data_IF_562197883978
#
_entry.id   IF_562197883978
#
_cell.length_a   1.000
_cell.length_b   1.000
_cell.length_c   1.000
_cell.angle_alpha   90.00
_cell.angle_beta   90.00
_cell.angle_gamma   90.00
#
_symmetry.space_group_name_H-M   'P 1'
#
loop_
_entity.id
_entity.type
_entity.pdbx_description
1 polymer ?
#
# COMPACT_ATOMS: atom_id res chain seq x y z
N UNK A 1 -15.36 -11.59 0.87
CA UNK A 1 -13.70 -12.01 0.46
C UNK A 1 -13.56 -12.96 1.49
N UNK A 2 -12.46 -14.18 0.77
CA UNK A 2 -11.76 -14.80 1.53
C UNK A 2 -10.31 -15.06 2.10
N UNK A 3 -9.88 -15.68 2.87
CA UNK A 3 -8.65 -15.51 3.77
C UNK A 3 -7.46 -15.19 2.39
N UNK A 4 -7.68 -16.01 1.59
CA UNK A 4 -6.43 -16.75 0.53
C UNK A 4 -6.54 -15.76 -1.29
N UNK A 5 -8.26 -14.80 -0.69
CA UNK A 5 -8.39 -14.02 -2.00
C UNK A 5 -6.82 -13.08 -2.14
N UNK A 6 -6.66 -12.63 -3.57
CA UNK A 6 -5.53 -11.40 -3.98
C UNK A 6 -6.24 -10.24 -3.67
N UNK A 7 -6.09 -9.35 -3.36
CA UNK A 7 -6.23 -7.79 -3.56
C UNK A 7 -5.35 -7.17 -3.86
N UNK A 8 -5.74 -6.49 -4.90
CA UNK A 8 -4.84 -5.19 -5.75
C UNK A 8 -5.11 -4.40 -5.00
N UNK A 9 -4.67 -3.31 -4.27
CA UNK A 9 -4.67 -1.87 -3.84
C UNK A 9 -3.92 -0.91 -4.99
N UNK A 10 -4.94 -0.52 -5.76
CA UNK A 10 -4.17 0.70 -6.89
C UNK A 10 -4.60 2.03 -6.34
N UNK A 11 -3.68 3.53 -7.05
CA UNK A 11 -3.88 4.51 -6.49
C UNK A 11 -4.80 4.98 -7.51
N UNK A 12 -5.91 5.78 -6.37
CA UNK A 12 -6.76 6.72 -7.17
C UNK A 12 -6.01 8.41 -6.66
N UNK A 13 -6.00 9.05 -8.36
CA UNK A 13 -5.13 10.35 -7.85
C UNK A 13 -6.61 10.97 -7.83
N UNK A 14 -7.90 10.99 -8.61
CA UNK A 14 -8.82 11.76 -9.28
C UNK A 14 -10.00 11.67 -8.55
N UNK A 15 -10.62 12.47 -7.88
CA UNK A 15 -12.04 12.41 -7.78
C UNK A 15 -12.84 12.07 -9.08
N UNK A 16 -12.72 12.96 -10.17
CA UNK A 16 -13.36 12.37 -11.32
C UNK A 16 -13.36 10.90 -11.76
N UNK A 17 -11.88 10.51 -11.38
CA UNK A 17 -11.67 8.82 -12.11
C UNK A 17 -12.69 7.73 -11.12
N UNK A 18 -12.97 8.42 -9.59
CA UNK A 18 -13.34 7.92 -8.86
C UNK A 18 -14.75 8.02 -9.21
N UNK A 19 -15.65 8.93 -9.55
CA UNK A 19 -17.05 9.31 -9.74
C UNK A 19 -17.56 8.20 -11.10
N UNK A 20 -16.06 8.49 -12.22
CA UNK A 20 -16.21 7.44 -13.43
C UNK A 20 -16.70 6.19 -12.85
N UNK A 21 -15.74 5.59 -11.96
CA UNK A 21 -15.87 4.37 -11.75
C UNK A 21 -16.95 3.90 -11.03
N UNK A 22 -17.37 4.58 -9.86
CA UNK A 22 -18.67 4.34 -9.39
C UNK A 22 -19.93 4.35 -10.14
N UNK A 23 -19.72 5.19 -11.31
CA UNK A 23 -21.40 5.27 -12.30
C UNK A 23 -21.19 4.03 -12.96
N UNK A 24 -20.02 4.01 -14.06
CA UNK A 24 -19.62 2.95 -14.91
C UNK A 24 -19.40 1.53 -14.56
N UNK A 25 -18.77 1.12 -13.33
CA UNK A 25 -18.49 0.15 -12.96
C UNK A 25 -17.12 -0.59 -13.27
N UNK A 26 -16.12 0.30 -14.00
CA UNK A 26 -14.78 0.09 -14.50
C UNK A 26 -13.43 1.05 -13.72
N UNK A 27 -12.60 0.46 -13.93
CA UNK A 27 -11.13 1.19 -13.57
C UNK A 27 -10.57 1.40 -14.85
N UNK A 28 -9.69 1.60 -15.33
CA UNK A 28 -8.32 2.08 -15.61
C UNK A 28 -7.30 1.71 -15.63
N UNK A 29 -6.35 1.41 -16.07
CA UNK A 29 -4.41 0.90 -15.89
C UNK A 29 -3.97 0.88 -17.03
N UNK A 30 -3.18 2.32 -16.76
CA UNK A 30 -2.22 2.47 -18.30
C UNK A 30 -1.39 0.80 -18.11
N UNK A 31 -1.23 0.70 -19.51
CA UNK A 31 -0.83 -0.92 -19.90
C UNK A 31 0.85 -0.52 -19.67
N UNK A 32 1.31 0.69 -19.74
CA UNK A 32 2.68 0.51 -19.17
C UNK A 32 3.23 0.61 -17.97
N UNK A 33 2.44 1.10 -17.28
CA UNK A 33 2.83 1.22 -15.30
C UNK A 33 1.87 -0.22 -14.85
N UNK A 34 0.88 -0.77 -15.81
CA UNK A 34 0.03 -1.88 -14.93
C UNK A 34 1.08 -2.91 -14.13
N UNK A 35 1.17 -3.77 -13.17
CA UNK A 35 1.44 -4.49 -12.37
C UNK A 35 2.04 -5.77 -13.27
N UNK A 36 2.95 -6.49 -13.13
CA UNK A 36 3.39 -7.56 -13.82
C UNK A 36 1.85 -8.58 -13.98
N UNK A 37 1.21 -8.62 -13.46
CA UNK A 37 -0.36 -9.31 -14.13
C UNK A 37 -1.41 -8.32 -12.95
N UNK A 38 -2.99 -8.29 -13.52
CA UNK A 38 -3.81 -8.04 -12.68
C UNK A 38 -4.63 -9.08 -12.07
N UNK A 39 -3.67 -10.38 -11.77
CA UNK A 39 -4.45 -11.33 -10.80
C UNK A 39 -4.43 -11.18 -9.27
N UNK A 40 -6.05 -10.27 -9.52
CA UNK A 40 -6.70 -9.74 -7.88
C UNK A 40 -8.04 -10.52 -8.08
N UNK A 41 -8.77 -11.37 -7.17
CA UNK A 41 -9.88 -11.38 -7.26
C UNK A 41 -10.59 -9.60 -6.73
N UNK A 42 -9.74 -8.81 -5.65
CA UNK A 42 -10.21 -7.53 -5.55
C UNK A 42 -9.45 -6.89 -5.97
N UNK A 43 -10.46 -5.26 -6.37
CA UNK A 43 -9.82 -4.15 -6.39
C UNK A 43 -10.41 -2.81 -5.10
N UNK A 44 -9.08 -2.50 -4.47
CA UNK A 44 -9.46 -1.32 -3.81
C UNK A 44 -8.63 -0.03 -4.22
N UNK A 45 -9.02 1.13 -3.32
CA UNK A 45 -8.42 2.22 -4.20
C UNK A 45 -8.11 3.13 -2.76
N UNK A 46 -6.55 3.42 -3.13
CA UNK A 46 -6.14 4.38 -2.52
C UNK A 46 -5.98 5.99 -2.94
N UNK A 47 -6.72 6.59 -2.01
CA UNK A 47 -7.02 7.81 -2.32
C UNK A 47 -6.05 8.97 -2.69
N UNK A 48 -5.73 9.61 -3.85
CA UNK A 48 -4.87 10.62 -3.58
C UNK A 48 -5.52 11.65 -2.84
N UNK A 49 -3.94 13.06 -2.99
CA UNK A 49 -4.10 14.25 -2.56
C UNK A 49 -5.51 15.12 -2.48
N UNK A 50 -5.91 14.60 -3.68
CA UNK A 50 -7.27 15.98 -4.23
C UNK A 50 -8.49 15.23 -3.65
N UNK A 51 -8.45 14.08 -2.66
CA UNK A 51 -9.13 13.73 -2.19
C UNK A 51 -9.97 14.20 -0.80
N UNK A 52 -9.42 15.56 -0.65
CA UNK A 52 -9.52 16.18 0.16
C UNK A 52 -9.75 15.53 2.19
N UNK A 53 -10.75 15.45 2.76
CA UNK A 53 -10.41 14.40 4.24
C UNK A 53 -10.53 12.99 3.69
N UNK A 54 -10.82 12.74 2.73
CA UNK A 54 -10.51 10.86 2.26
C UNK A 54 -9.03 10.74 1.75
N UNK A 55 -8.47 11.99 1.54
CA UNK A 55 -6.64 11.40 1.01
C UNK A 55 -6.19 10.34 1.79
N UNK A 56 -5.26 9.86 1.08
CA UNK A 56 -4.51 9.19 1.73
C UNK A 56 -4.89 7.76 2.54
N UNK A 57 -6.02 7.46 2.39
CA UNK A 57 -6.79 6.07 2.66
C UNK A 57 -7.32 5.56 1.54
N UNK A 58 -7.19 3.97 2.30
CA UNK A 58 -8.40 2.82 1.41
C UNK A 58 -9.73 3.01 2.22
N UNK A 59 -10.77 3.44 0.89
CA UNK A 59 -12.01 3.46 1.32
C UNK A 59 -13.03 2.52 0.97
N UNK A 60 -12.42 2.26 -0.40
CA UNK A 60 -13.43 1.26 -0.95
C UNK A 60 -12.49 0.26 -1.51
N UNK A 61 -13.72 -0.79 -2.30
CA UNK A 61 -12.94 -1.73 -2.59
C UNK A 61 -14.63 -2.58 -3.54
N UNK A 62 -14.21 -3.38 -4.86
CA UNK A 62 -14.66 -3.88 -5.59
C UNK A 62 -14.03 -5.28 -6.15
N UNK A 63 -14.85 -6.66 -6.09
CA UNK A 63 -14.80 -7.54 -7.12
C UNK A 63 -14.25 -7.31 -8.51
N UNK A 64 -13.28 -7.84 -8.59
CA UNK A 64 -12.84 -7.90 -10.12
C UNK A 64 -14.01 -9.29 -10.73
N UNK A 65 -14.82 -8.20 -12.24
CA UNK A 65 -15.41 -9.36 -13.17
C UNK A 65 -14.56 -9.48 -14.34
N UNK A 66 -14.11 -8.70 -14.53
CA UNK A 66 -13.19 -8.86 -16.05
C UNK A 66 -11.94 -7.63 -15.85
N UNK A 67 -11.07 -7.99 -17.21
CA UNK A 67 -10.55 -7.09 -17.75
C UNK A 67 -10.30 -7.06 -19.42
N UNK A 68 -10.39 -6.05 -20.05
CA UNK A 68 -10.06 -6.08 -21.04
C UNK A 68 -8.96 -5.28 -21.72
N UNK A 69 -8.62 -5.19 -22.76
CA UNK A 69 -7.46 -4.42 -23.26
C UNK A 69 -7.91 -3.55 -24.35
N UNK A 70 -7.89 -1.85 -24.11
CA UNK A 70 -8.28 -1.13 -24.65
C UNK A 70 -7.71 0.01 -25.26
N UNK A 71 -7.75 1.53 -26.69
CA UNK A 71 -7.11 2.46 -26.02
C UNK A 71 -7.92 3.35 -25.68
N UNK A 72 -7.08 3.85 -24.88
CA UNK A 72 -7.56 5.29 -24.39
C UNK A 72 -9.00 6.31 -25.43
N UNK A 73 -8.86 6.20 -26.24
CA UNK A 73 -9.86 6.83 -27.21
C UNK A 73 -11.49 5.89 -26.99
N UNK A 74 -11.37 4.96 -26.74
CA UNK A 74 -12.35 3.74 -26.63
C UNK A 74 -13.06 4.04 -25.28
N UNK A 75 -11.91 4.22 -24.23
CA UNK A 75 -12.63 4.63 -23.12
C UNK A 75 -12.80 6.01 -22.84
N UNK A 76 -12.44 6.85 -23.68
CA UNK A 76 -13.25 8.38 -23.89
C UNK A 76 -13.43 8.89 -24.98
N UNK A 77 -15.00 8.58 -25.71
CA UNK A 77 -15.10 8.99 -27.19
C UNK A 77 -14.99 10.18 -27.10
N UNK A 78 -15.41 11.19 -26.36
CA UNK A 78 -15.58 12.53 -26.63
C UNK A 78 -14.18 13.49 -26.34
N UNK A 79 -12.89 12.57 -26.42
CA UNK A 79 -11.37 13.28 -25.50
C UNK A 79 -10.38 12.77 -27.07
N UNK A 80 -11.29 12.24 -27.94
CA UNK A 80 -10.10 12.41 -29.43
C UNK A 80 -8.91 12.11 -29.71
N UNK A 81 -8.66 14.05 -29.31
CA UNK A 81 -7.61 14.77 -29.78
C UNK A 81 -6.34 14.58 -28.52
N UNK A 82 -6.93 13.75 -27.46
CA UNK A 82 -5.76 14.20 -25.97
C UNK A 82 -4.28 12.98 -26.60
N UNK A 83 -3.63 13.46 -25.91
CA UNK A 83 -1.87 13.15 -26.27
C UNK A 83 -1.73 11.57 -26.08
N UNK A 84 -2.78 11.03 -25.54
CA UNK A 84 -2.86 9.53 -25.38
C UNK A 84 -3.89 8.70 -25.87
N UNK A 85 -4.50 9.35 -26.77
CA UNK A 85 -5.35 8.44 -27.29
C UNK A 85 -5.30 7.23 -27.62
N UNK A 86 -4.47 6.95 -28.54
CA UNK A 86 -4.10 5.47 -28.91
C UNK A 86 -3.17 4.66 -27.74
N UNK A 87 -2.87 5.20 -26.97
CA UNK A 87 -2.23 4.10 -25.77
C UNK A 87 -3.19 3.43 -25.17
N UNK A 88 -2.53 1.86 -24.84
CA UNK A 88 -3.17 1.13 -24.54
C UNK A 88 -3.36 0.88 -22.79
N UNK A 89 -5.03 0.24 -22.69
CA UNK A 89 -5.08 0.33 -21.00
C UNK A 89 -5.92 -0.26 -20.86
N UNK A 90 -5.73 -1.35 -19.76
CA UNK A 90 -6.61 -2.14 -18.99
C UNK A 90 -8.01 -1.55 -18.61
N UNK A 91 -9.12 -2.17 -19.03
CA UNK A 91 -10.43 -1.91 -18.50
C UNK A 91 -10.70 -2.68 -17.49
N UNK A 92 -11.07 -2.65 -16.21
CA UNK A 92 -10.76 -3.65 -15.32
C UNK A 92 -12.63 -3.35 -15.08
N UNK A 93 -13.48 -4.45 -15.62
CA UNK A 93 -14.77 -4.20 -14.91
C UNK A 93 -14.86 -5.13 -13.19
N UNK A 94 -15.82 -4.53 -12.90
CA UNK A 94 -16.02 -4.32 -11.10
C UNK A 94 -17.09 -4.66 -10.82
N UNK A 95 -17.44 -5.67 -9.98
CA UNK A 95 -18.92 -5.17 -9.18
C UNK A 95 -19.05 -3.85 -8.25
N UNK A 96 -20.37 -4.17 -7.40
CA UNK A 96 -20.90 -2.94 -7.06
C UNK A 96 -19.49 -2.39 -6.05
N UNK A 97 -19.32 -1.08 -5.95
CA UNK A 97 -18.20 -0.49 -4.55
C UNK A 97 -18.91 -1.08 -3.20
N UNK A 98 -17.90 -1.88 -2.70
CA UNK A 98 -18.47 -1.50 -1.36
C UNK A 98 -17.34 -0.76 -0.57
N UNK A 99 -18.00 -0.08 0.88
CA UNK A 99 -17.28 0.86 1.93
C UNK A 99 -16.50 -0.11 2.66
N UNK A 100 -15.25 0.31 2.73
CA UNK A 100 -14.75 -0.52 4.27
C UNK A 100 -15.57 0.22 5.31
N UNK A 101 -15.65 -0.03 6.90
CA UNK A 101 -15.99 -0.07 8.21
C UNK A 101 -15.57 1.05 8.86
N UNK A 102 -13.69 0.46 8.07
CA UNK A 102 -12.82 1.58 8.63
C UNK A 102 -11.69 1.49 7.44
N UNK A 103 -11.54 2.93 7.14
CA UNK A 103 -10.22 3.34 6.19
C UNK A 103 -9.38 2.78 6.64
N UNK A 104 -8.19 1.94 5.71
CA UNK A 104 -6.95 1.78 6.19
C UNK A 104 -6.09 3.08 5.49
N UNK A 105 -5.66 3.40 6.29
CA UNK A 105 -5.05 5.32 6.63
C UNK A 105 -3.34 5.14 6.32
N UNK A 106 -3.34 5.56 5.65
CA UNK A 106 -1.85 6.14 5.56
C UNK A 106 -1.51 7.18 6.32
N UNK A 107 -0.26 7.17 7.67
CA UNK A 107 -0.02 8.23 8.05
C UNK A 107 1.15 8.47 7.93
N UNK A 108 1.64 8.42 6.30
CA UNK A 108 2.85 9.29 5.82
C UNK A 108 3.09 9.35 4.69
N UNK A 109 2.55 10.04 3.70
CA UNK A 109 2.57 9.68 2.00
C UNK A 109 3.85 8.66 1.18
N UNK A 110 2.81 8.11 0.59
CA UNK A 110 3.54 6.84 0.32
C UNK A 110 2.89 7.12 -1.65
N UNK A 111 4.72 7.33 -2.30
CA UNK A 111 4.60 6.84 -3.89
C UNK A 111 4.05 5.35 -4.55
N UNK A 112 2.90 5.16 -3.95
CA UNK A 112 2.62 3.89 -4.48
C UNK A 112 1.41 4.08 -5.66
N UNK A 113 1.95 2.84 -6.16
CA UNK A 113 0.99 2.87 -7.55
C UNK A 113 -0.41 1.97 -7.54
N UNK A 114 0.78 0.45 -7.31
CA UNK A 114 0.05 -0.74 -6.57
C UNK A 114 0.72 -1.20 -5.51
N UNK A 115 -0.74 -2.47 -4.67
CA UNK A 115 -0.29 -2.96 -3.22
C UNK A 115 -0.80 -4.32 -3.82
N UNK A 116 -0.02 -5.64 -3.93
CA UNK A 116 -0.64 -6.76 -3.72
C UNK A 116 -0.70 -7.08 -2.85
N UNK A 117 -1.93 -7.25 -1.82
CA UNK A 117 -2.06 -8.33 -0.87
C UNK A 117 -3.14 -9.44 -0.95
N UNK A 118 -3.20 -9.96 0.41
CA UNK A 118 -3.74 -10.95 0.75
C UNK A 118 -5.46 -10.36 1.31
N UNK A 119 -6.38 -11.41 1.39
CA UNK A 119 -7.69 -10.94 2.07
C UNK A 119 -8.03 -10.85 3.13
N UNK A 120 -7.04 -11.56 3.87
CA UNK A 120 -7.02 -11.74 5.25
C UNK A 120 -6.23 -10.35 6.03
N UNK A 121 -5.08 -10.06 4.88
CA UNK A 121 -4.43 -8.81 5.63
C UNK A 121 -5.09 -7.81 5.53
N UNK A 122 -6.12 -7.39 4.35
CA UNK A 122 -6.98 -6.46 3.79
C UNK A 122 -7.72 -6.30 4.41
N UNK A 123 -8.57 -7.20 5.47
CA UNK A 123 -9.53 -7.17 6.06
C UNK A 123 -9.30 -6.36 7.53
N UNK A 124 -7.57 -7.20 8.28
CA UNK A 124 -7.48 -6.67 9.42
C UNK A 124 -6.22 -5.24 9.17
N UNK A 125 -6.14 -4.84 7.98
CA UNK A 125 -5.29 -3.51 8.22
C UNK A 125 -6.08 -2.60 8.74
N UNK A 126 -4.98 -2.03 9.34
CA UNK A 126 -5.41 -0.51 9.69
C UNK A 126 -4.73 0.48 9.17
N UNK A 127 -3.57 0.18 8.49
CA UNK A 127 -2.58 1.27 8.02
C UNK A 127 -2.08 0.66 6.68
N UNK A 128 -1.35 1.72 6.08
CA UNK A 128 -1.57 1.20 4.29
C UNK A 128 0.33 0.49 4.50
N UNK A 129 1.02 0.65 5.06
CA UNK A 129 1.94 -0.69 5.67
C UNK A 129 1.70 -2.16 6.10
N UNK A 130 0.66 -2.29 6.36
CA UNK A 130 0.09 -3.87 6.71
C UNK A 130 -0.57 -4.79 5.65
N UNK A 131 -0.85 -4.03 4.20
CA UNK A 131 -1.00 -4.35 3.37
C UNK A 131 0.19 -4.82 2.29
N UNK A 132 1.52 -4.77 2.74
CA UNK A 132 2.65 -4.82 2.05
C UNK A 132 2.89 -6.63 2.49
N UNK A 133 2.44 -7.71 1.56
CA UNK A 133 3.67 -8.48 2.16
C UNK A 133 5.31 -8.60 1.53
N UNK A 134 5.95 -8.65 2.31
CA UNK A 134 7.25 -8.21 2.11
C UNK A 134 8.21 -8.90 3.07
N UNK A 135 9.17 -9.54 2.30
CA UNK A 135 10.36 -10.50 3.47
C UNK A 135 10.18 -11.66 3.77
N UNK A 136 8.66 -11.99 3.84
CA UNK A 136 8.64 -13.12 4.31
C UNK A 136 8.41 -13.48 5.70
N UNK A 137 8.30 -14.84 6.48
CA UNK A 137 7.33 -15.01 7.81
C UNK A 137 8.20 -14.56 8.62
N UNK A 138 9.61 -14.40 8.40
CA UNK A 138 10.84 -13.70 9.66
C UNK A 138 10.58 -12.51 9.80
N UNK A 139 10.52 -11.61 8.58
CA UNK A 139 10.14 -10.19 8.39
C UNK A 139 8.78 -9.63 9.10
N UNK A 140 7.88 -10.23 8.69
CA UNK A 140 6.41 -10.31 9.38
C UNK A 140 6.48 -10.08 10.80
N UNK A 141 6.93 -11.41 11.46
CA UNK A 141 7.01 -11.56 12.62
C UNK A 141 7.68 -9.96 13.22
N UNK A 142 8.96 -9.70 12.88
CA UNK A 142 9.73 -8.45 13.32
C UNK A 142 9.01 -7.29 13.32
N UNK A 143 8.30 -7.22 12.11
CA UNK A 143 7.26 -5.97 11.98
C UNK A 143 6.39 -5.85 13.03
N UNK A 144 5.63 -6.87 13.13
CA UNK A 144 4.47 -6.91 14.08
C UNK A 144 5.36 -6.54 15.31
N UNK A 145 6.31 -7.49 15.92
CA UNK A 145 6.87 -6.78 16.79
C UNK A 145 6.83 -5.52 17.48
N UNK A 146 7.94 -4.66 16.13
CA UNK A 146 8.05 -3.34 16.27
C UNK A 146 6.74 -2.75 16.68
N UNK A 147 5.84 -2.84 16.02
CA UNK A 147 4.38 -2.22 15.87
C UNK A 147 3.62 -2.50 17.17
N UNK A 148 3.98 -3.54 17.66
CA UNK A 148 3.56 -3.57 19.14
C UNK A 148 4.53 -3.24 20.51
N UNK A 149 5.49 -2.28 20.10
CA UNK A 149 6.40 -1.46 20.44
C UNK A 149 6.20 -0.03 20.35
N UNK A 150 5.33 0.16 19.70
CA UNK A 150 5.17 1.56 18.91
C UNK A 150 6.05 1.94 18.14
N UNK A 151 6.80 1.45 17.52
CA UNK A 151 7.88 1.73 16.43
C UNK A 151 7.38 1.50 14.96
N UNK A 152 7.40 2.69 14.22
CA UNK A 152 6.72 2.58 12.92
C UNK A 152 8.16 2.45 12.22
N UNK A 153 7.81 1.07 11.60
CA UNK A 153 8.38 0.81 10.61
C UNK A 153 8.20 1.09 9.32
N UNK A 154 8.82 1.36 8.12
CA UNK A 154 8.30 1.50 6.91
C UNK A 154 8.53 0.09 6.37
N UNK A 155 7.74 -0.59 5.18
CA UNK A 155 8.12 -1.54 4.70
C UNK A 155 8.45 -1.25 3.24
N UNK A 156 9.18 -2.20 2.11
CA UNK A 156 9.72 -2.03 1.49
C UNK A 156 10.43 -0.52 0.86
N UNK A 157 11.21 0.03 1.49
CA UNK A 157 12.05 1.04 2.11
C UNK A 157 12.40 1.42 0.29
N UNK A 158 12.44 2.48 0.28
CA UNK A 158 13.34 2.76 -1.08
C UNK A 158 14.46 3.32 -0.67
N UNK A 159 15.46 2.90 -0.36
CA UNK A 159 16.99 3.82 -0.24
C UNK A 159 17.59 4.53 -1.52
N UNK A 160 17.87 5.13 -1.48
CA UNK A 160 18.68 6.04 -2.55
C UNK A 160 20.34 6.94 -2.28
N UNK A 161 21.59 5.93 -2.08
CA UNK A 161 22.69 6.35 -2.02
C UNK A 161 23.20 6.42 -3.38
N UNK A 162 24.73 7.08 -3.12
CA UNK A 162 25.67 7.42 -4.40
C UNK A 162 25.81 6.01 -4.78
N UNK A 163 25.94 4.98 -4.89
CA UNK A 163 26.18 3.83 -5.15
C UNK A 163 24.98 3.42 -5.95
N UNK A 164 24.13 3.72 -5.44
CA UNK A 164 22.17 3.36 -6.40
C UNK A 164 21.46 3.64 -5.76
N UNK A 165 19.98 2.44 -5.94
CA UNK A 165 19.10 2.49 -5.29
C UNK A 165 18.79 1.26 -4.94
N UNK A 166 18.19 0.75 -3.67
CA UNK A 166 17.81 -0.59 -3.05
C UNK A 166 16.21 -0.19 -2.47
N UNK A 167 15.62 -1.51 -2.43
CA UNK A 167 14.78 -1.54 -1.41
C UNK A 167 15.22 -2.30 -0.18
N UNK A 168 15.29 -1.89 0.70
CA UNK A 168 15.25 -2.74 2.41
C UNK A 168 13.90 -3.22 3.00
N UNK A 169 13.64 -4.27 2.90
CA UNK A 169 12.76 -4.86 3.46
C UNK A 169 11.83 -4.42 4.49
N UNK A 170 12.40 -3.79 5.84
CA UNK A 170 12.16 -2.76 6.91
C UNK A 170 13.37 -1.76 6.77
N UNK A 171 12.81 -0.59 7.54
CA UNK A 171 13.77 0.69 7.79
C UNK A 171 12.90 1.48 8.65
N UNK A 172 13.62 1.63 9.99
CA UNK A 172 12.79 2.64 11.15
C UNK A 172 13.54 3.84 10.50
N UNK A 173 13.18 4.91 10.49
CA UNK A 173 13.17 6.29 10.28
C UNK A 173 12.90 7.18 11.19
N UNK A 174 14.03 7.31 11.98
CA UNK A 174 14.52 8.29 13.01
C UNK A 174 14.95 9.60 12.49
N UNK A 175 15.19 10.52 13.46
CA UNK A 175 15.35 12.03 13.23
C UNK A 175 17.25 11.90 13.23
N UNK A 176 18.29 11.28 13.52
CA UNK A 176 19.24 11.02 13.19
C UNK A 176 19.67 9.85 12.49
N UNK A 177 19.11 9.89 11.21
CA UNK A 177 19.12 8.62 10.04
C UNK A 177 18.32 7.99 10.21
N UNK A 178 18.19 6.44 9.69
CA UNK A 178 17.43 5.53 9.60
C UNK A 178 18.16 4.33 10.02
N UNK A 179 17.38 2.87 10.44
CA UNK A 179 17.91 1.80 10.64
C UNK A 179 17.06 0.49 10.06
N UNK A 180 18.05 0.54 8.83
CA UNK A 180 17.96 -0.79 7.87
C UNK A 180 17.90 -2.02 8.43
N UNK A 181 16.62 -2.52 7.66
CA UNK A 181 16.95 -4.30 8.68
C UNK A 181 16.89 -4.97 7.00
N UNK A 182 17.16 -5.99 7.20
CA UNK A 182 17.94 -7.22 5.86
C UNK A 182 17.22 -8.32 6.28
N UNK A 183 16.66 -9.52 5.38
CA UNK A 183 16.16 -10.55 5.86
C UNK A 183 17.11 -11.26 6.52
N UNK A 184 18.75 -10.65 6.43
CA UNK A 184 19.62 -11.67 6.78
C UNK A 184 20.16 -11.12 8.16
N UNK A 185 20.03 -10.46 9.11
CA UNK A 185 19.77 -9.57 10.19
C UNK A 185 18.64 -10.40 11.23
N UNK A 186 17.75 -10.84 10.47
CA UNK A 186 17.21 -11.14 11.31
C UNK A 186 17.05 -12.74 12.00
N UNK A 187 16.69 -12.78 13.46
CA UNK A 187 16.67 -13.98 14.16
C UNK A 187 15.58 -15.16 13.54
N UNK A 188 15.93 -16.18 13.76
CA UNK A 188 14.63 -17.96 13.21
C UNK A 188 14.16 -17.83 14.55
N UNK A 189 14.74 -17.42 15.67
CA UNK A 189 13.86 -18.13 17.01
C UNK A 189 13.18 -16.81 17.55
N UNK A 190 12.03 -17.24 17.81
CA UNK A 190 11.10 -16.19 18.76
C UNK A 190 11.91 -15.49 19.43
N UNK A 191 12.63 -16.03 20.90
CA UNK A 191 12.90 -15.59 21.46
C UNK A 191 14.11 -14.34 21.45
N UNK A 192 15.08 -14.70 20.10
CA UNK A 192 15.77 -13.94 19.61
C UNK A 192 15.65 -12.55 19.00
N UNK A 193 14.30 -13.42 18.02
CA UNK A 193 13.30 -12.06 17.44
C UNK A 193 13.12 -11.13 18.43
N UNK A 194 12.08 -11.40 19.76
CA UNK A 194 11.61 -10.32 20.48
C UNK A 194 12.75 -9.43 21.19
N UNK A 195 14.19 -10.21 21.27
CA UNK A 195 14.97 -9.40 22.54
C UNK A 195 16.03 -7.96 20.99
N UNK A 196 15.76 -8.82 19.72
CA UNK A 196 16.67 -8.12 18.40
C UNK A 196 15.53 -6.86 18.34
N UNK A 197 14.05 -7.14 18.09
CA UNK A 197 13.13 -5.95 18.44
C UNK A 197 13.23 -4.96 19.26
N UNK A 198 13.22 -5.05 20.27
CA UNK A 198 13.86 -4.90 21.81
C UNK A 198 15.47 -3.99 21.34
N UNK A 199 16.41 -4.21 21.14
CA UNK A 199 17.78 -3.88 20.74
C UNK A 199 17.61 -2.59 19.49
N UNK A 200 16.04 -2.99 18.82
CA UNK A 200 15.94 -1.65 17.80
C UNK A 200 15.05 -0.91 18.24
N UNK A 201 14.44 -1.14 19.40
CA UNK A 201 13.65 -0.03 19.79
C UNK A 201 14.63 1.07 20.53
N UNK A 202 15.53 0.32 21.40
CA UNK A 202 16.72 1.10 22.23
C UNK A 202 17.59 1.72 21.33
N UNK A 203 17.85 1.40 20.05
CA UNK A 203 18.66 2.39 18.80
C UNK A 203 17.94 3.09 18.13
N UNK A 204 16.29 2.96 18.19
CA UNK A 204 15.28 4.15 17.30
C UNK A 204 15.54 5.37 18.82
N UNK A 205 15.35 5.08 19.94
CA UNK A 205 15.27 5.95 21.14
C UNK A 205 16.67 6.82 21.13
N UNK A 206 17.60 6.18 20.62
CA UNK A 206 18.90 7.04 21.18
C UNK A 206 18.84 7.55 19.85
N UNK A 207 18.42 7.21 18.31
CA UNK A 207 18.60 8.15 17.28
C UNK A 207 17.41 9.04 17.14
N UNK A 208 16.46 9.19 17.74
CA UNK A 208 15.81 10.57 18.59
C UNK A 208 14.16 9.95 17.57
N UNK A 209 13.99 8.94 17.06
CA UNK A 209 13.04 8.04 16.58
C UNK A 209 11.83 8.54 16.89
N UNK A 210 10.36 8.56 16.55
CA UNK A 210 9.02 8.69 17.21
C UNK A 210 8.48 7.40 17.26
N UNK A 211 8.16 7.20 18.70
CA UNK A 211 7.35 6.09 19.86
C UNK A 211 5.86 6.41 19.45
N UNK A 212 5.11 5.76 18.62
CA UNK A 212 3.91 6.71 18.67
C UNK A 212 3.25 6.35 20.44
N UNK A 213 3.34 7.11 21.13
CA UNK A 213 2.60 7.18 21.89
C UNK A 213 0.80 6.79 22.02
N UNK A 214 0.10 6.57 21.66
CA UNK A 214 -1.67 6.24 21.80
C UNK A 214 -1.50 7.61 22.15
N UNK A 215 -2.62 8.07 21.01
CA UNK A 215 -3.83 9.41 21.27
C UNK A 215 -3.58 9.80 22.78
N UNK A 216 -3.06 10.70 22.77
CA UNK A 216 -3.79 12.35 23.68
C UNK A 216 -5.12 11.80 23.64
N UNK A 217 -6.06 11.51 24.64
CA UNK A 217 -7.37 12.18 24.37
C UNK A 217 -7.67 13.80 24.72
N UNK A 218 -8.19 14.20 23.78
CA UNK A 218 -8.51 15.46 24.01
C UNK A 218 -9.83 15.53 23.69
N UNK A 219 -10.63 15.54 24.60
CA UNK A 219 -12.20 15.51 24.27
C UNK A 219 -12.65 15.19 26.03
#
# INVERSE_FOLDING_TARGET
>A
MYPDDRVLVAYMPDPADFDLLRREGWYRIPAKSAPKGLYAEYFAFYFGRRFGPEKWAVHYYAERLGHELVTRRELFPDQLDHPRAAEAYYKVQLGPLQKLERPIVSLRWRRVLFIHTTGDRFETAVELNDLFVSGGDLIDRLYIALKDRGIQAERNYRVREAAGAYVAPLAVLCRDGRIEISQSQIPQKKTALNRFADEIAAETAVKGGQTVTGKESNG
#
